data_IF_359324144180
#
_entry.id   IF_359324144180
#
_cell.length_a   1.000
_cell.length_b   1.000
_cell.length_c   1.000
_cell.angle_alpha   90.00
_cell.angle_beta   90.00
_cell.angle_gamma   90.00
#
_symmetry.space_group_name_H-M   'P 1'
#
loop_
_entity.id
_entity.type
_entity.pdbx_description
1 polymer ?
#
# COMPACT_ATOMS: atom_id res chain seq x y z
N UNK A 1 3.89 16.90 4.58
CA UNK A 1 2.89 16.09 4.45
C UNK A 1 1.40 16.48 5.96
N UNK A 2 0.11 16.25 5.40
CA UNK A 2 -0.79 16.42 6.08
C UNK A 2 -1.29 15.42 7.07
N UNK A 3 -0.94 13.74 7.00
CA UNK A 3 -1.11 12.92 7.57
C UNK A 3 -0.27 12.53 8.57
N UNK A 4 -0.74 12.05 9.45
CA UNK A 4 0.48 11.19 10.67
C UNK A 4 0.16 10.25 11.46
N UNK A 5 1.06 9.27 11.67
CA UNK A 5 0.91 8.14 12.87
C UNK A 5 1.63 8.50 14.32
N UNK A 6 0.60 7.77 15.04
CA UNK A 6 0.93 8.17 16.70
C UNK A 6 2.12 6.94 16.76
N UNK A 7 2.41 5.88 16.29
CA UNK A 7 3.78 5.23 15.78
C UNK A 7 4.21 4.63 15.00
N UNK A 8 5.84 4.16 15.16
CA UNK A 8 6.22 2.95 14.07
C UNK A 8 5.85 2.25 13.18
N UNK A 9 5.67 1.50 12.35
CA UNK A 9 4.98 0.21 11.59
C UNK A 9 3.74 0.43 10.87
N UNK A 10 3.14 -0.92 11.08
CA UNK A 10 1.80 -0.66 10.83
C UNK A 10 0.63 -0.44 11.69
N UNK A 11 0.02 0.94 11.07
CA UNK A 11 -0.65 1.97 11.74
C UNK A 11 -1.43 2.84 11.08
N UNK A 12 -2.45 2.68 11.87
CA UNK A 12 -3.51 3.80 10.60
C UNK A 12 -2.45 5.47 10.94
N UNK A 13 -2.66 5.91 9.46
CA UNK A 13 -2.63 7.22 9.78
C UNK A 13 -3.91 8.02 9.70
N UNK A 14 -3.97 9.21 10.22
CA UNK A 14 -4.79 10.57 10.37
C UNK A 14 -4.08 11.85 10.20
N UNK A 15 -5.20 12.72 9.89
CA UNK A 15 -5.14 13.71 9.64
C UNK A 15 -4.24 14.48 10.61
N UNK A 16 -3.55 15.11 10.57
CA UNK A 16 -2.66 16.38 11.69
C UNK A 16 -3.96 17.47 11.58
N UNK A 17 -4.51 18.06 10.60
CA UNK A 17 -5.65 18.94 11.01
C UNK A 17 -6.98 18.24 11.74
N UNK A 18 -7.02 18.69 13.02
CA UNK A 18 -8.32 18.49 13.63
C UNK A 18 -7.87 16.84 14.46
N UNK A 19 -7.29 15.93 14.09
CA UNK A 19 -7.31 14.85 14.69
C UNK A 19 -5.99 14.84 15.50
N UNK A 20 -4.84 15.16 15.32
CA UNK A 20 -3.47 15.60 16.17
C UNK A 20 -3.31 15.62 17.61
N UNK A 21 -4.48 16.86 18.05
CA UNK A 21 -4.40 16.77 19.45
C UNK A 21 -5.95 16.27 20.28
N UNK A 22 -6.83 15.75 19.22
CA UNK A 22 -8.17 14.64 20.14
C UNK A 22 -6.98 13.35 20.11
N UNK A 23 -5.91 13.15 19.34
CA UNK A 23 -5.19 11.55 19.53
C UNK A 23 -4.44 11.80 20.54
N UNK A 24 -3.83 13.09 20.43
CA UNK A 24 -2.51 13.02 21.55
C UNK A 24 -2.62 13.78 22.75
N UNK A 25 -3.80 14.17 22.44
CA UNK A 25 -4.25 15.07 24.19
C UNK A 25 -3.15 16.45 24.73
N UNK A 26 -2.29 16.48 23.41
CA UNK A 26 -0.73 17.29 23.21
C UNK A 26 0.22 17.13 25.09
N UNK A 27 -0.21 15.42 24.99
CA UNK A 27 0.71 15.07 26.38
C UNK A 27 2.20 14.55 25.65
N UNK A 28 2.87 13.86 26.53
CA UNK A 28 3.95 12.98 26.87
C UNK A 28 3.74 11.82 25.84
N UNK A 29 4.11 11.58 24.66
CA UNK A 29 5.49 11.54 24.65
C UNK A 29 5.69 12.16 22.98
N UNK A 30 4.14 12.88 22.92
CA UNK A 30 3.49 13.62 21.81
C UNK A 30 4.12 15.31 21.62
N UNK A 31 3.87 15.74 22.66
CA UNK A 31 4.62 16.95 23.25
C UNK A 31 5.73 16.81 24.13
N UNK A 32 6.74 17.43 23.72
CA UNK A 32 8.00 17.64 24.46
C UNK A 32 8.61 18.97 24.59
N UNK A 33 9.71 19.78 25.14
CA UNK A 33 10.12 20.73 25.15
C UNK A 33 12.10 20.79 24.68
N UNK A 34 12.16 21.73 24.27
CA UNK A 34 13.11 22.04 23.69
C UNK A 34 13.96 22.62 24.93
N UNK A 35 15.26 22.74 24.97
CA UNK A 35 16.21 23.11 25.89
C UNK A 35 15.50 24.58 26.34
N UNK A 36 14.77 25.58 25.45
CA UNK A 36 14.62 26.69 26.27
C UNK A 36 13.35 26.33 26.38
N UNK A 37 12.36 25.49 27.08
CA UNK A 37 11.17 25.33 27.20
C UNK A 37 10.28 24.95 26.59
N UNK A 38 10.71 25.74 24.90
CA UNK A 38 9.18 26.03 24.44
C UNK A 38 8.12 24.06 23.60
N UNK A 39 7.38 24.24 24.14
CA UNK A 39 6.36 22.89 23.94
C UNK A 39 6.91 22.32 21.66
N UNK A 40 6.88 21.52 21.83
CA UNK A 40 7.09 20.73 20.51
C UNK A 40 6.73 19.47 19.83
N UNK A 41 5.39 19.30 18.96
CA UNK A 41 4.96 18.34 18.65
C UNK A 41 5.50 17.26 17.82
N UNK A 42 5.61 16.48 18.27
CA UNK A 42 6.31 14.72 17.67
C UNK A 42 4.93 14.17 17.06
N UNK A 43 5.39 13.31 16.14
CA UNK A 43 4.61 11.83 15.45
C UNK A 43 5.85 11.24 14.19
N UNK A 44 4.61 10.19 13.97
CA UNK A 44 5.37 9.41 13.14
C UNK A 44 5.49 9.52 11.95
N UNK A 45 6.26 9.99 10.53
CA UNK A 45 5.84 10.51 9.21
C UNK A 45 5.09 8.40 9.15
N UNK A 46 3.60 8.93 7.73
CA UNK A 46 2.86 7.45 7.46
C UNK A 46 3.90 6.68 6.86
N UNK A 47 4.94 6.86 5.73
CA UNK A 47 5.58 6.48 4.68
C UNK A 47 6.91 6.19 5.10
N UNK A 48 7.65 6.50 5.94
CA UNK A 48 9.06 6.06 6.17
C UNK A 48 9.08 5.54 7.61
N UNK A 49 8.13 5.94 8.68
CA UNK A 49 8.58 6.27 9.66
C UNK A 49 9.26 6.72 10.75
N UNK A 50 10.08 7.43 9.86
CA UNK A 50 10.75 8.13 10.64
C UNK A 50 10.06 9.62 11.41
N UNK A 51 10.50 9.92 12.72
CA UNK A 51 10.44 11.29 13.85
C UNK A 51 9.84 12.58 12.62
N UNK A 52 8.84 13.15 12.89
CA UNK A 52 8.17 14.35 12.79
C UNK A 52 7.56 15.00 13.49
N UNK A 53 8.09 16.36 13.44
CA UNK A 53 7.70 17.58 14.25
C UNK A 53 6.20 18.35 13.30
N UNK A 54 5.55 18.16 13.83
CA UNK A 54 4.29 18.84 13.55
C UNK A 54 4.73 20.82 13.98
N UNK A 55 4.39 21.09 12.32
CA UNK A 55 4.55 22.85 12.06
C UNK A 55 3.26 23.65 11.99
N UNK A 56 3.09 24.59 12.75
CA UNK A 56 1.74 25.50 12.69
C UNK A 56 0.62 24.62 13.28
N UNK A 57 0.69 24.04 14.24
CA UNK A 57 -0.58 23.05 14.66
C UNK A 57 -1.26 24.67 15.32
N UNK A 58 -0.46 25.53 15.67
CA UNK A 58 -1.76 27.22 16.42
C UNK A 58 -1.14 28.31 15.30
N UNK A 59 -1.86 28.07 14.43
CA UNK A 59 -1.30 29.31 13.24
C UNK A 59 -1.81 30.53 14.36
N UNK A 60 -0.70 31.56 14.02
CA UNK A 60 -0.34 32.84 14.14
C UNK A 60 -1.16 33.45 13.86
N UNK A 61 -1.86 34.06 12.45
CA UNK A 61 -2.34 34.79 11.59
C UNK A 61 -2.77 33.67 10.60
N UNK A 62 -4.36 34.68 10.02
CA UNK A 62 -4.74 33.82 9.20
C UNK A 62 -3.71 33.54 7.52
N UNK A 63 -3.21 34.11 7.48
CA UNK A 63 -1.97 33.86 6.67
C UNK A 63 -0.96 32.76 6.99
N UNK A 64 -0.87 32.50 8.29
CA UNK A 64 0.31 31.09 8.43
C UNK A 64 -0.35 29.91 7.47
N UNK A 65 0.76 29.18 7.17
CA UNK A 65 0.31 27.79 6.52
C UNK A 65 -1.10 27.22 7.11
N UNK A 66 -1.62 25.84 6.78
CA UNK A 66 -1.88 24.94 7.05
C UNK A 66 -1.18 24.08 8.45
N UNK A 67 -1.69 23.49 9.17
CA UNK A 67 -0.99 22.76 9.80
C UNK A 67 0.10 21.38 9.24
N UNK A 68 1.04 21.29 9.03
CA UNK A 68 1.86 20.09 8.02
C UNK A 68 3.14 19.20 9.14
N UNK A 69 3.23 17.88 8.56
CA UNK A 69 4.23 17.46 9.68
C UNK A 69 5.70 17.44 8.77
N UNK A 70 6.67 17.77 9.07
CA UNK A 70 8.23 17.58 8.82
C UNK A 70 9.08 16.90 9.60
N UNK A 71 10.03 16.37 8.73
CA UNK A 71 10.57 15.25 9.10
C UNK A 71 11.81 15.80 9.95
N UNK A 72 11.97 15.50 10.95
CA UNK A 72 13.05 15.68 12.58
C UNK A 72 14.23 14.64 12.02
N UNK A 73 15.71 15.18 11.96
CA UNK A 73 16.53 14.79 11.43
C UNK A 73 17.47 14.24 13.29
N UNK A 74 16.41 13.54 13.69
CA UNK A 74 17.14 13.06 14.91
C UNK A 74 15.82 11.98 15.43
N UNK A 75 16.72 11.24 16.81
CA UNK A 75 15.24 10.45 17.62
C UNK A 75 14.97 11.00 18.11
N UNK A 76 13.52 10.89 18.49
CA UNK A 76 12.39 11.13 19.31
C UNK A 76 12.05 10.48 20.34
N UNK A 77 12.57 10.46 21.54
CA UNK A 77 12.38 9.83 22.75
C UNK A 77 10.85 9.01 22.69
N UNK A 78 10.78 7.95 22.63
CA UNK A 78 9.56 6.99 22.64
C UNK A 78 8.23 7.56 21.61
N UNK A 79 8.56 8.26 20.43
CA UNK A 79 8.40 8.55 19.22
C UNK A 79 8.36 7.24 18.55
N UNK A 80 10.04 7.54 17.88
CA UNK A 80 10.35 6.68 16.21
C UNK A 80 11.97 7.26 16.63
N UNK A 81 12.80 6.24 15.80
CA UNK A 81 14.35 6.45 15.79
C UNK A 81 14.57 7.35 14.25
N UNK A 82 15.12 7.83 13.81
CA UNK A 82 15.70 8.45 12.58
C UNK A 82 16.09 7.22 12.04
N UNK A 83 16.42 7.42 10.33
CA UNK A 83 16.68 6.15 9.67
C UNK A 83 16.78 7.53 8.54
N UNK A 84 18.08 8.05 8.20
CA UNK A 84 18.99 8.24 7.06
C UNK A 84 18.69 7.72 5.12
N UNK A 85 18.25 6.20 5.74
CA UNK A 85 18.31 5.43 4.47
C UNK A 85 16.54 5.95 4.42
N UNK A 86 15.80 5.61 5.20
CA UNK A 86 14.00 5.94 4.96
C UNK A 86 14.01 7.18 4.83
N UNK A 87 14.59 7.84 5.07
CA UNK A 87 14.19 9.63 4.71
C UNK A 87 14.59 9.61 3.56
N UNK A 88 16.00 9.46 2.82
CA UNK A 88 16.09 9.44 1.21
C UNK A 88 15.35 8.68 0.40
N UNK A 89 14.52 7.83 0.69
CA UNK A 89 13.50 7.23 -0.47
C UNK A 89 11.97 7.49 0.56
N UNK A 90 11.65 8.67 0.99
CA UNK A 90 10.66 8.54 1.48
C UNK A 90 9.66 10.09 0.35
N UNK A 91 8.78 9.74 -0.29
CA UNK A 91 8.06 10.25 -1.14
C UNK A 91 7.91 12.12 -0.20
N UNK A 92 7.58 11.57 0.41
CA UNK A 92 7.54 13.58 1.10
C UNK A 92 8.88 14.51 1.85
N UNK A 93 10.20 13.36 1.66
CA UNK A 93 11.19 14.14 1.99
C UNK A 93 11.63 14.51 0.54
N UNK A 94 11.58 13.62 0.03
CA UNK A 94 12.23 13.50 -1.84
C UNK A 94 11.38 13.13 -2.96
N UNK A 95 10.50 14.28 -2.91
CA UNK A 95 8.85 13.96 -4.34
C UNK A 95 9.89 13.92 -5.74
N UNK A 96 10.92 14.68 -5.67
CA UNK A 96 11.43 14.91 -7.10
C UNK A 96 12.98 13.84 -7.12
N UNK A 97 12.52 12.91 -6.58
CA UNK A 97 14.03 12.23 -6.43
C UNK A 97 14.10 11.60 -8.09
N UNK A 98 15.25 11.70 -8.62
CA UNK A 98 15.98 11.42 -9.76
C UNK A 98 16.54 9.73 -9.58
N UNK A 99 16.46 8.75 -8.64
CA UNK A 99 16.81 7.97 -7.77
C UNK A 99 16.01 6.67 -8.96
N UNK A 100 16.86 5.93 -9.92
CA UNK A 100 15.54 4.56 -10.09
C UNK A 100 14.99 3.83 -9.40
N UNK A 101 14.15 3.04 -10.41
CA UNK A 101 12.71 2.55 -9.11
C UNK A 101 13.26 1.22 -8.51
N UNK A 102 14.65 0.88 -8.08
CA UNK A 102 15.25 -0.27 -7.93
C UNK A 102 15.97 0.55 -6.43
N UNK A 103 15.58 0.38 -5.61
CA UNK A 103 16.41 -0.33 -4.11
C UNK A 103 17.74 -0.57 -4.47
N UNK A 104 19.07 -0.96 -3.45
CA UNK A 104 20.39 -1.84 -4.17
C UNK A 104 19.75 -2.72 -3.15
N UNK A 105 20.62 -3.72 -3.63
CA UNK A 105 20.19 -5.75 -3.68
C UNK A 105 20.37 -5.53 -1.78
N UNK A 106 21.33 -4.77 -1.03
CA UNK A 106 20.89 -5.00 -0.20
C UNK A 106 20.70 -4.12 1.03
N UNK A 107 19.66 -3.49 0.69
CA UNK A 107 18.73 -2.29 0.80
C UNK A 107 18.23 -2.52 2.28
N UNK A 108 18.21 -2.67 3.77
CA UNK A 108 17.43 -2.61 4.62
C UNK A 108 15.82 -1.84 4.57
N UNK A 109 16.38 -1.19 3.67
CA UNK A 109 14.17 -1.19 3.56
C UNK A 109 14.04 -2.07 2.23
N UNK A 110 14.49 -2.93 1.68
CA UNK A 110 14.10 -3.75 0.65
C UNK A 110 13.79 -5.46 2.09
N UNK A 111 14.86 -5.51 3.00
CA UNK A 111 14.55 -6.73 3.64
C UNK A 111 13.17 -6.30 4.73
N UNK A 112 13.08 -5.16 5.34
CA UNK A 112 11.92 -5.07 6.03
C UNK A 112 10.28 -5.13 5.53
N UNK A 113 10.71 -4.74 3.92
CA UNK A 113 9.31 -5.62 3.37
C UNK A 113 9.13 -6.74 3.44
N UNK A 114 10.31 -7.50 3.16
CA UNK A 114 10.37 -9.51 3.05
C UNK A 114 9.42 -9.51 4.67
N UNK A 115 10.37 -9.03 5.39
CA UNK A 115 10.19 -9.45 7.25
C UNK A 115 8.30 -8.98 7.00
N UNK A 116 7.85 -7.79 6.62
CA UNK A 116 6.42 -6.77 7.03
C UNK A 116 5.63 -8.56 5.86
N UNK A 117 5.91 -9.05 4.95
CA UNK A 117 5.09 -9.59 4.05
C UNK A 117 5.13 -11.03 5.11
N UNK A 118 6.25 -11.41 5.49
CA UNK A 118 6.33 -12.95 6.58
C UNK A 118 5.40 -12.51 7.29
N UNK A 119 5.17 -11.38 8.17
CA UNK A 119 4.62 -10.98 9.08
C UNK A 119 2.96 -11.05 8.70
N UNK A 120 2.80 -10.48 7.89
CA UNK A 120 1.36 -10.45 7.16
C UNK A 120 0.52 -10.05 5.79
N UNK A 121 0.89 -11.35 5.42
CA UNK A 121 0.51 -12.30 3.81
C UNK A 121 -0.46 -12.59 3.77
N UNK A 122 -1.25 -12.69 5.24
CA UNK A 122 -2.00 -13.23 5.02
C UNK A 122 -3.43 -11.77 4.90
N UNK A 123 -2.98 -10.93 5.47
CA UNK A 123 -3.65 -9.43 5.54
C UNK A 123 -3.55 -9.20 3.89
N UNK A 124 -2.25 -9.28 3.44
CA UNK A 124 -2.09 -8.60 1.99
C UNK A 124 -2.82 -9.05 1.33
N UNK A 125 -2.67 -10.60 1.38
CA UNK A 125 -3.75 -11.44 0.24
C UNK A 125 -5.17 -10.74 0.60
N UNK A 126 -6.10 -10.66 1.80
CA UNK A 126 -7.38 -10.76 2.24
C UNK A 126 -7.58 -9.36 1.78
N UNK A 127 -7.18 -8.38 2.01
CA UNK A 127 -7.42 -6.77 1.53
C UNK A 127 -7.30 -7.06 -0.21
N UNK A 128 -6.01 -7.41 -1.26
CA UNK A 128 -6.62 -7.68 -2.61
C UNK A 128 -7.84 -8.30 -2.71
N UNK A 129 -7.81 -9.70 -2.48
CA UNK A 129 -9.38 -10.48 -2.45
C UNK A 129 -10.35 -9.67 -2.37
N UNK A 130 -10.53 -8.77 -1.20
CA UNK A 130 -11.82 -7.76 -0.98
C UNK A 130 -11.75 -6.80 -1.99
N UNK A 131 -11.33 -6.15 -2.49
CA UNK A 131 -11.26 -4.84 -3.45
C UNK A 131 -10.85 -5.37 -4.80
N UNK A 132 -10.86 -6.27 -5.27
CA UNK A 132 -10.77 -6.43 -6.61
C UNK A 132 -12.01 -7.48 -7.16
N UNK A 133 -12.60 -8.33 -6.22
CA UNK A 133 -13.48 -8.96 -5.89
C UNK A 133 -13.02 -10.55 -6.87
N UNK A 134 -11.70 -10.58 -6.59
CA UNK A 134 -11.20 -12.34 -7.04
C UNK A 134 -10.89 -12.84 -5.65
N UNK A 135 -11.67 -13.86 -6.22
CA UNK A 135 -11.18 -14.83 -4.63
C UNK A 135 -9.82 -15.33 -4.82
N UNK A 136 -8.97 -15.51 -3.95
CA UNK A 136 -7.27 -15.53 -3.90
C UNK A 136 -7.46 -16.89 -3.31
N UNK A 137 -6.69 -17.81 -3.84
CA UNK A 137 -6.96 -19.57 -3.20
C UNK A 137 -5.43 -19.37 -2.68
N UNK A 138 -5.00 -20.31 -1.63
CA UNK A 138 -3.39 -20.34 -1.52
C UNK A 138 -2.56 -20.70 -2.72
N UNK A 139 -3.10 -21.24 -3.51
CA UNK A 139 -2.64 -21.64 -4.74
C UNK A 139 -2.91 -19.90 -5.56
N UNK A 140 -2.91 -19.08 -5.89
CA UNK A 140 -2.72 -17.69 -6.76
C UNK A 140 -2.03 -17.24 -5.43
N UNK A 141 -2.05 -16.99 -3.63
CA UNK A 141 -1.35 -16.47 -3.35
C UNK A 141 0.48 -16.81 -3.05
N UNK A 142 0.65 -17.85 -3.63
CA UNK A 142 1.72 -18.75 -3.85
C UNK A 142 2.11 -18.12 -4.86
N UNK A 143 1.55 -18.19 -6.20
CA UNK A 143 2.01 -17.58 -7.36
C UNK A 143 2.57 -16.27 -7.45
N UNK A 144 1.42 -15.61 -6.58
CA UNK A 144 1.87 -14.07 -6.72
C UNK A 144 3.08 -13.90 -6.06
N UNK A 145 3.37 -13.94 -4.65
CA UNK A 145 4.40 -13.52 -3.90
C UNK A 145 5.72 -14.62 -4.13
N UNK A 146 5.12 -15.95 -5.02
CA UNK A 146 6.81 -16.58 -5.74
C UNK A 146 7.03 -15.19 -6.89
N UNK A 147 6.21 -15.23 -7.79
CA UNK A 147 6.51 -14.02 -9.04
C UNK A 147 7.06 -12.39 -8.33
N UNK A 148 6.45 -12.16 -7.03
CA UNK A 148 7.05 -10.90 -6.55
C UNK A 148 8.68 -10.92 -5.97
N UNK A 149 8.74 -12.48 -5.42
CA UNK A 149 10.41 -12.64 -5.01
C UNK A 149 11.12 -13.22 -6.14
N UNK A 150 10.66 -13.73 -7.25
CA UNK A 150 11.42 -14.00 -8.35
C UNK A 150 11.83 -13.11 -9.43
N UNK A 151 10.92 -11.80 -9.37
CA UNK A 151 11.47 -10.40 -9.55
C UNK A 151 12.02 -9.68 -8.91
N UNK A 152 12.14 -9.62 -8.16
CA UNK A 152 12.86 -9.14 -6.88
C UNK A 152 12.17 -7.96 -6.45
N UNK A 153 11.22 -7.90 -6.31
CA UNK A 153 9.92 -7.00 -6.13
C UNK A 153 10.09 -6.03 -4.79
N UNK A 154 10.89 -7.03 -3.70
CA UNK A 154 11.32 -6.29 -2.43
C UNK A 154 12.07 -5.11 -2.92
N UNK A 155 12.80 -5.21 -3.90
CA UNK A 155 13.65 -3.85 -4.38
C UNK A 155 13.22 -2.54 -4.86
N UNK A 156 11.22 -2.79 -5.28
CA UNK A 156 10.89 -1.61 -6.37
C UNK A 156 10.80 -0.53 -5.15
N UNK A 157 11.00 0.82 -5.14
CA UNK A 157 10.82 1.75 -4.49
C UNK A 157 9.94 2.23 -3.81
N UNK A 158 8.89 2.47 -5.02
CA UNK A 158 7.63 2.70 -5.03
C UNK A 158 6.64 1.90 -4.06
N UNK A 159 7.03 0.38 -3.58
CA UNK A 159 6.56 -0.42 -2.60
C UNK A 159 6.54 -0.16 -1.42
N UNK A 160 5.65 0.10 -0.40
CA UNK A 160 5.42 0.76 1.01
C UNK A 160 4.68 -0.35 1.73
N UNK A 161 4.67 -0.31 2.73
CA UNK A 161 4.03 -1.62 3.44
C UNK A 161 2.42 -1.35 3.70
N UNK A 162 2.00 -0.31 3.39
CA UNK A 162 1.40 0.29 3.10
C UNK A 162 0.17 0.15 1.66
N UNK A 163 1.12 -0.21 0.72
CA UNK A 163 0.38 -0.61 -0.68
C UNK A 163 0.68 -1.44 -1.10
N UNK A 164 1.43 -2.36 -0.19
CA UNK A 164 1.92 -4.34 -0.77
C UNK A 164 0.89 -4.87 -1.24
N UNK A 165 -0.61 -4.28 -1.00
CA UNK A 165 -1.68 -5.15 -1.75
C UNK A 165 -1.46 -4.65 -3.10
N UNK A 166 -1.14 -3.92 -3.86
CA UNK A 166 -1.32 -3.41 -5.07
C UNK A 166 -0.03 -3.36 -5.54
N UNK A 167 1.28 -3.09 -5.05
CA UNK A 167 2.54 -3.29 -5.35
C UNK A 167 3.02 -4.41 -5.92
N UNK A 168 2.50 -5.65 -4.59
CA UNK A 168 3.13 -6.85 -4.79
C UNK A 168 2.56 -7.89 -6.23
N UNK A 169 1.50 -7.56 -7.02
CA UNK A 169 0.75 -8.49 -8.20
C UNK A 169 1.50 -7.71 -9.03
N UNK A 170 1.88 -6.49 -9.45
CA UNK A 170 2.35 -5.70 -10.61
C UNK A 170 3.74 -6.65 -11.02
N UNK A 171 4.52 -7.51 -10.18
CA UNK A 171 5.50 -8.21 -10.09
C UNK A 171 5.28 -9.84 -11.16
N UNK A 172 4.21 -9.82 -11.59
CA UNK A 172 3.50 -10.71 -12.08
C UNK A 172 2.94 -10.84 -14.12
N UNK A 173 3.23 -11.34 -14.09
CA UNK A 173 2.53 -11.03 -15.70
C UNK A 173 0.98 -11.28 -15.35
N UNK A 174 0.13 -11.00 -16.31
CA UNK A 174 -0.89 -11.04 -16.70
C UNK A 174 -1.56 -12.43 -16.41
N UNK A 175 -2.26 -13.04 -15.44
CA UNK A 175 -2.32 -14.29 -14.53
C UNK A 175 -4.17 -14.55 -14.58
N UNK A 176 -4.46 -15.55 -15.24
CA UNK A 176 -5.61 -16.30 -16.01
C UNK A 176 -6.62 -16.06 -14.94
N UNK A 177 -8.09 -16.06 -15.48
CA UNK A 177 -9.12 -16.16 -14.36
C UNK A 177 -9.53 -17.27 -14.16
N UNK A 178 -9.31 -18.01 -15.39
CA UNK A 178 -10.14 -20.06 -15.41
C UNK A 178 -10.02 -20.16 -13.82
N UNK A 179 -11.03 -21.09 -13.80
CA UNK A 179 -10.79 -22.10 -12.44
C UNK A 179 -11.17 -20.60 -11.36
N UNK A 180 -10.97 -19.45 -11.36
CA UNK A 180 -10.99 -18.67 -10.22
C UNK A 180 -12.51 -18.32 -9.87
N UNK A 181 -12.86 -18.18 -8.74
CA UNK A 181 -14.31 -17.47 -8.25
C UNK A 181 -14.22 -16.29 -8.06
N UNK A 182 -15.22 -15.23 -8.22
CA UNK A 182 -15.66 -13.77 -8.22
C UNK A 182 -16.54 -13.43 -7.23
N UNK A 183 -16.54 -12.73 -6.43
CA UNK A 183 -16.75 -12.18 -5.34
C UNK A 183 -18.84 -11.94 -6.12
N UNK A 184 -19.69 -12.68 -5.75
CA UNK A 184 -21.04 -12.14 -6.81
C UNK A 184 -21.36 -10.32 -6.32
N UNK A 185 -20.59 -10.11 -5.62
CA UNK A 185 -21.21 -8.72 -4.84
C UNK A 185 -20.43 -7.14 -5.52
N UNK A 186 -19.26 -8.17 -5.85
CA UNK A 186 -18.03 -7.10 -6.67
C UNK A 186 -19.00 -6.52 -8.04
N UNK A 187 -18.26 -5.34 -8.29
CA UNK A 187 -18.54 -4.75 -9.56
C UNK A 187 -17.75 -5.32 -10.43
N UNK A 188 -16.70 -6.22 -10.32
CA UNK A 188 -15.99 -6.81 -11.17
C UNK A 188 -16.94 -8.20 -11.71
N UNK A 189 -17.52 -8.19 -11.22
CA UNK A 189 -18.79 -10.19 -11.21
C UNK A 189 -19.74 -9.33 -12.05
N UNK A 190 -20.47 -8.44 -11.27
CA UNK A 190 -21.38 -8.10 -12.26
C UNK A 190 -21.53 -7.53 -13.42
N UNK A 191 -20.24 -7.03 -13.64
CA UNK A 191 -20.06 -6.33 -15.15
C UNK A 191 -19.55 -7.52 -15.87
N UNK A 192 -18.97 -8.61 -15.81
CA UNK A 192 -18.58 -9.49 -16.53
C UNK A 192 -19.25 -9.96 -16.46
N UNK A 193 -20.73 -10.94 -15.83
CA UNK A 193 -21.68 -11.80 -15.89
C UNK A 193 -22.79 -11.26 -16.44
N UNK A 194 -22.69 -9.64 -16.36
CA UNK A 194 -23.99 -9.10 -17.61
C UNK A 194 -23.64 -9.02 -19.08
N UNK A 195 -22.03 -8.99 -18.76
CA UNK A 195 -21.63 -8.96 -20.47
C UNK A 195 -20.98 -9.87 -21.16
N UNK A 196 -20.68 -10.83 -20.48
CA UNK A 196 -19.77 -12.15 -20.74
C UNK A 196 -20.99 -13.12 -19.77
N UNK A 197 -21.86 -13.92 -19.75
CA UNK A 197 -22.45 -14.61 -19.06
C UNK A 197 -21.97 -15.70 -19.08
N UNK A 198 -21.61 -16.21 -20.80
CA UNK A 198 -21.07 -17.92 -21.17
C UNK A 198 -19.15 -17.83 -20.39
N UNK A 199 -19.07 -16.99 -19.95
CA UNK A 199 -17.64 -17.29 -18.98
C UNK A 199 -18.04 -18.00 -17.51
N UNK A 200 -19.13 -18.30 -17.25
CA UNK A 200 -19.09 -18.37 -15.75
C UNK A 200 -20.15 -19.02 -15.64
N UNK A 201 -20.08 -20.06 -14.72
CA UNK A 201 -20.80 -21.42 -13.57
C UNK A 201 -20.99 -20.62 -12.39
N UNK A 202 -22.00 -20.01 -11.93
CA UNK A 202 -22.38 -19.70 -11.40
C UNK A 202 -21.44 -18.35 -11.10
N UNK A 203 -20.44 -18.61 -9.85
CA UNK A 203 -19.69 -16.97 -9.61
C UNK A 203 -18.45 -17.64 -10.10
N UNK A 204 -18.16 -18.75 -10.40
CA UNK A 204 -16.68 -19.46 -10.93
C UNK A 204 -16.27 -19.39 -12.55
N UNK A 205 -15.69 -18.35 -13.09
CA UNK A 205 -14.79 -18.39 -14.32
C UNK A 205 -14.53 -19.85 -14.82
N UNK A 206 -15.09 -20.14 -15.84
CA UNK A 206 -15.26 -21.69 -16.61
C UNK A 206 -13.88 -22.06 -16.76
N UNK A 207 -13.36 -22.82 -16.40
CA UNK A 207 -12.13 -24.00 -16.57
C UNK A 207 -11.72 -24.33 -18.04
N UNK A 208 -12.78 -25.20 -18.57
CA UNK A 208 -13.36 -25.71 -19.60
C UNK A 208 -14.25 -24.99 -20.96
N UNK A 209 -14.08 -25.14 -21.75
CA UNK A 209 -15.06 -24.55 -22.84
C UNK A 209 -15.49 -23.10 -22.44
N UNK A 210 -14.48 -22.48 -22.31
CA UNK A 210 -14.69 -21.34 -21.78
C UNK A 210 -14.62 -20.33 -23.08
N UNK A 211 -15.05 -19.50 -23.64
CA UNK A 211 -15.05 -19.25 -25.35
C UNK A 211 -14.22 -18.07 -25.22
N UNK A 212 -13.77 -17.54 -23.56
CA UNK A 212 -12.79 -16.45 -23.42
C UNK A 212 -11.45 -16.96 -22.59
N UNK A 213 -10.26 -16.39 -23.04
CA UNK A 213 -8.84 -16.47 -22.01
C UNK A 213 -8.76 -15.31 -21.00
N UNK A 214 -9.70 -15.05 -20.32
CA UNK A 214 -9.85 -14.02 -19.40
C UNK A 214 -8.14 -13.73 -19.00
N UNK A 215 -7.70 -12.90 -18.26
CA UNK A 215 -6.48 -12.67 -17.54
C UNK A 215 -6.73 -11.53 -16.52
N UNK A 216 -6.32 -11.25 -15.51
CA UNK A 216 -6.16 -9.76 -15.02
C UNK A 216 -4.97 -10.05 -14.45
N UNK A 217 -4.66 -8.24 -14.42
CA UNK A 217 -3.69 -7.37 -14.15
C UNK A 217 -4.04 -5.97 -13.56
N UNK A 218 -2.62 -5.96 -12.49
CA UNK A 218 -2.43 -4.77 -12.25
C UNK A 218 -1.35 -3.91 -12.56
N UNK A 219 -1.57 -2.64 -13.01
CA UNK A 219 -0.57 -2.02 -13.77
C UNK A 219 -0.65 -0.31 -13.69
N UNK A 220 0.05 0.32 -14.19
CA UNK A 220 0.48 1.79 -14.01
C UNK A 220 -0.11 1.90 -12.93
N UNK A 221 0.63 2.15 -11.60
CA UNK A 221 1.09 2.15 -10.32
C UNK A 221 1.57 3.32 -10.62
N UNK A 222 0.74 4.78 -10.22
CA UNK A 222 1.02 5.91 -10.01
C UNK A 222 0.82 6.22 -8.60
N UNK A 223 1.83 7.41 -8.26
CA UNK A 223 1.86 8.18 -7.19
C UNK A 223 1.80 9.70 -7.03
N UNK A 224 1.26 10.22 -6.87
CA UNK A 224 1.78 11.91 -7.23
C UNK A 224 1.03 12.62 -5.61
N UNK A 225 1.75 13.80 -5.44
CA UNK A 225 2.27 14.90 -4.09
C UNK A 225 1.28 15.53 -5.01
N UNK A 226 -0.03 16.43 -3.84
CA UNK A 226 -0.93 17.38 -4.64
C UNK A 226 0.26 18.78 -4.49
N UNK A 227 0.09 19.87 -5.01
CA UNK A 227 0.77 20.78 -5.35
C UNK A 227 1.39 21.35 -3.99
N UNK A 228 1.23 21.37 -3.14
CA UNK A 228 1.82 21.76 -1.67
C UNK A 228 2.49 20.77 -1.13
N UNK A 229 3.37 19.54 -2.04
CA UNK A 229 3.92 18.69 -1.32
C UNK A 229 3.13 17.79 0.08
N UNK A 230 2.10 18.45 0.13
CA UNK A 230 1.42 17.98 1.85
C UNK A 230 0.72 16.50 1.69
N UNK A 231 0.29 16.03 0.74
CA UNK A 231 -0.83 14.86 0.15
C UNK A 231 -0.55 14.08 -0.69
N UNK A 232 -0.53 12.57 -0.24
CA UNK A 232 0.23 11.68 -1.23
C UNK A 232 -0.76 10.85 -1.63
N UNK A 233 -1.22 10.51 -3.02
CA UNK A 233 -2.39 10.01 -3.32
C UNK A 233 -1.44 8.57 -3.85
N UNK A 234 -2.46 7.83 -4.42
CA UNK A 234 -1.52 6.55 -4.78
C UNK A 234 -2.68 6.11 -6.03
N UNK A 235 -2.41 5.59 -7.05
CA UNK A 235 -3.33 5.10 -7.76
C UNK A 235 -2.77 3.94 -8.69
N UNK A 236 -4.13 2.75 -8.91
CA UNK A 236 -3.15 1.54 -9.93
C UNK A 236 -4.32 0.76 -10.64
N UNK A 237 -4.52 1.05 -12.19
CA UNK A 237 -5.46 0.22 -13.16
C UNK A 237 -5.47 -1.37 -12.91
N UNK A 238 -6.46 -1.33 -12.00
CA UNK A 238 -6.50 -2.96 -12.63
C UNK A 238 -7.42 -3.67 -13.21
N UNK A 239 -6.80 -3.99 -14.43
CA UNK A 239 -7.77 -4.48 -15.68
C UNK A 239 -7.69 -6.48 -15.78
N UNK A 240 -9.69 -6.56 -16.53
CA UNK A 240 -9.50 -7.88 -17.11
C UNK A 240 -9.12 -7.80 -18.11
N UNK A 241 -8.28 -8.18 -19.40
CA UNK A 241 -8.18 -8.61 -20.46
C UNK A 241 -8.71 -10.22 -20.73
N UNK A 242 -9.04 -9.72 -22.18
CA UNK A 242 -9.16 -11.20 -22.70
C UNK A 242 -7.91 -11.44 -24.19
N UNK A 243 -7.27 -12.33 -24.02
CA UNK A 243 -6.29 -12.79 -24.58
C UNK A 243 -6.33 -13.85 -25.78
N UNK A 244 -6.58 -14.04 -27.02
CA UNK A 244 -6.54 -14.91 -27.91
C UNK A 244 -5.09 -14.39 -29.04
N UNK A 245 -5.24 -15.65 -29.34
CA UNK A 245 -4.08 -15.91 -30.01
C UNK A 245 -3.12 -14.37 -31.32
N UNK A 246 -4.48 -13.49 -31.34
CA UNK A 246 -4.34 -12.54 -32.53
C UNK A 246 -4.46 -11.41 -31.79
N UNK A 247 -5.02 -10.98 -30.86
CA UNK A 247 -6.00 -10.13 -29.95
C UNK A 247 -5.62 -10.39 -28.32
N UNK A 248 -5.99 -9.08 -27.68
CA UNK A 248 -6.02 -8.81 -26.68
C UNK A 248 -6.93 -7.51 -27.13
N UNK A 249 -8.11 -7.96 -25.65
CA UNK A 249 -9.48 -6.64 -25.72
C UNK A 249 -9.27 -7.05 -24.06
N UNK A 250 -9.74 -5.57 -23.97
CA UNK A 250 -10.12 -5.44 -22.94
C UNK A 250 -11.69 -5.36 -22.16
N UNK A 251 -11.41 -6.48 -21.61
CA UNK A 251 -13.53 -6.83 -20.90
C UNK A 251 -13.38 -5.63 -19.62
N UNK A 252 -12.47 -5.32 -18.68
CA UNK A 252 -13.24 -4.78 -17.79
C UNK A 252 -11.60 -3.63 -17.29
N UNK A 253 -12.01 -2.25 -16.86
CA UNK A 253 -11.12 -1.50 -16.20
C UNK A 253 -11.23 -0.70 -14.69
N UNK A 254 -11.02 -0.91 -13.96
CA UNK A 254 -11.06 0.06 -12.98
C UNK A 254 -9.50 0.81 -12.39
N UNK A 255 -10.00 1.97 -12.02
CA UNK A 255 -8.78 3.07 -11.41
C UNK A 255 -8.98 2.80 -10.10
N UNK A 256 -8.42 1.99 -9.33
CA UNK A 256 -8.42 1.99 -7.51
C UNK A 256 -7.52 3.07 -7.02
N UNK A 257 -7.80 3.46 -6.58
CA UNK A 257 -7.26 4.79 -5.48
C UNK A 257 -7.02 3.83 -4.21
N UNK A 258 -5.77 3.68 -3.77
CA UNK A 258 -5.08 3.29 -2.66
C UNK A 258 -5.24 3.80 -1.51
N UNK A 259 -6.08 3.39 -0.84
CA UNK A 259 -6.47 3.62 1.17
C UNK A 259 -5.08 2.96 1.63
N UNK A 260 -4.03 4.10 2.13
CA UNK A 260 -2.92 3.88 2.88
C UNK A 260 -3.21 2.69 4.12
N UNK A 261 -4.26 3.85 4.81
CA UNK A 261 -4.91 3.05 6.47
C UNK A 261 -5.60 1.14 6.13
N UNK A 262 -5.69 1.14 4.90
CA UNK A 262 -6.38 -0.28 4.71
C UNK A 262 -6.19 -1.63 5.37
N UNK A 263 -4.84 -2.09 5.29
CA UNK A 263 -3.96 -2.95 5.80
C UNK A 263 -4.53 -3.17 7.45
N UNK A 264 -3.94 -1.44 8.70
CA UNK A 264 -4.14 -1.20 9.31
C UNK A 264 -5.24 -1.22 10.13
N UNK A 265 -6.23 -1.13 9.34
CA UNK A 265 -7.91 -0.85 9.60
C UNK A 265 -8.38 -2.72 9.48
N UNK A 266 -7.81 -2.99 8.98
CA UNK A 266 -8.64 -4.87 8.30
C UNK A 266 -7.74 -5.76 9.66
N UNK A 267 -8.51 -6.25 9.94
CA UNK A 267 -8.51 -7.60 10.94
C UNK A 267 -8.78 -9.03 10.21
N UNK A 268 -7.94 -9.71 9.79
CA UNK A 268 -8.16 -10.77 9.34
C UNK A 268 -6.78 -11.99 10.00
N UNK A 269 -6.88 -13.10 9.96
CA UNK A 269 -5.66 -14.20 10.25
C UNK A 269 -5.62 -15.04 9.17
N UNK A 270 -4.85 -15.86 8.98
CA UNK A 270 -5.13 -16.88 8.08
C UNK A 270 -3.42 -17.54 8.40
N UNK A 271 -3.55 -18.80 8.84
CA UNK A 271 -1.77 -19.60 9.56
C UNK A 271 -1.57 -20.12 7.82
N UNK A 272 -2.12 -20.54 7.26
CA UNK A 272 -1.90 -21.17 5.73
C UNK A 272 -1.43 -20.50 4.77
N UNK A 273 -1.65 -19.13 5.10
CA UNK A 273 -1.16 -17.94 4.06
C UNK A 273 0.39 -17.28 4.92
N UNK A 274 0.17 -16.96 5.93
CA UNK A 274 1.57 -17.43 6.90
C UNK A 274 2.78 -18.18 6.69
N UNK A 275 1.93 -19.55 6.53
CA UNK A 275 2.84 -20.83 6.22
C UNK A 275 3.46 -20.74 5.22
N UNK A 276 2.81 -19.98 3.84
CA UNK A 276 3.56 -19.91 2.72
C UNK A 276 4.66 -19.00 2.72
N UNK A 277 4.13 -18.03 3.08
CA UNK A 277 5.15 -16.87 3.10
C UNK A 277 6.65 -17.11 4.29
N UNK A 278 6.69 -17.90 4.93
CA UNK A 278 7.31 -18.30 5.85
C UNK A 278 8.34 -19.24 4.89
N UNK A 279 7.67 -20.15 3.99
CA UNK A 279 8.49 -20.84 3.42
C UNK A 279 9.14 -20.60 2.17
N UNK A 280 8.53 -19.24 1.61
CA UNK A 280 8.96 -18.66 0.56
C UNK A 280 10.04 -17.77 0.80
N UNK A 281 9.63 -16.43 1.88
CA UNK A 281 10.85 -15.67 2.30
C UNK A 281 11.63 -16.11 2.95
N UNK A 282 13.20 -15.95 1.86
CA UNK A 282 14.33 -16.71 2.88
C UNK A 282 14.95 -15.03 3.82
#
# INVERSE_FOLDING_TARGET
>A
MDKFKLSPGLQPSYYIKNEYESLTNRTFPYCQHDKQGEAQFFAVCPECNNPIKIISLHPKSKKSPKPYGRHFMGDVYKIANYSQIAYDNCPYACPNSKKGDLLPTNSTIGDAKKDFIKKHFDLIIHVMSKKTGIRISQKLAKELLGNYLKNQGWRYRFCTINNLPWTLPVFSEAITLKGRYLDPDSSLFKNLSDKYPDMFEGNCVKFSNNPYNPKFVLINYKRSLTQNNHHLSETIKFRIINQDEKSMTNMYEETLIIDQNLLAKTNYYSKKLLDIADKLVS
#
